data_IF_762238134101
#
_entry.id   IF_762238134101
#
_cell.length_a   1.000
_cell.length_b   1.000
_cell.length_c   1.000
_cell.angle_alpha   90.00
_cell.angle_beta   90.00
_cell.angle_gamma   90.00
#
_symmetry.space_group_name_H-M   'P 1'
#
loop_
_entity.id
_entity.type
_entity.pdbx_description
1 polymer ?
#
# COMPACT_ATOMS: atom_id res chain seq x y z
N UNK A 1 -30.09 -8.70 31.12
CA UNK A 1 -30.03 -7.96 30.46
C UNK A 1 -28.54 -8.60 29.41
N UNK A 2 -29.50 -9.70 28.20
CA UNK A 2 -28.08 -10.79 27.61
C UNK A 2 -27.94 -10.21 26.62
N UNK A 3 -26.94 -9.34 26.05
CA UNK A 3 -26.18 -8.93 24.82
C UNK A 3 -26.48 -10.12 24.00
N UNK A 4 -27.41 -9.55 22.55
CA UNK A 4 -27.76 -9.87 21.39
C UNK A 4 -26.61 -10.45 20.52
N UNK A 5 -26.58 -11.63 19.67
CA UNK A 5 -25.43 -12.65 19.52
C UNK A 5 -24.56 -11.28 18.31
N UNK A 6 -23.78 -11.33 19.01
CA UNK A 6 -22.35 -9.76 18.02
C UNK A 6 -22.18 -10.73 16.94
N UNK A 7 -23.04 -10.34 15.62
CA UNK A 7 -22.69 -11.07 14.53
C UNK A 7 -21.57 -9.99 13.79
N UNK A 8 -20.22 -10.23 13.46
CA UNK A 8 -19.32 -9.50 13.13
C UNK A 8 -19.82 -9.10 11.26
N UNK A 9 -19.84 -7.63 10.67
CA UNK A 9 -20.27 -7.33 9.71
C UNK A 9 -19.33 -7.65 8.78
N UNK A 10 -19.87 -9.24 8.18
CA UNK A 10 -19.13 -10.20 6.92
C UNK A 10 -19.36 -9.05 5.78
N UNK A 11 -18.10 -8.41 5.35
CA UNK A 11 -18.17 -7.74 4.05
C UNK A 11 -19.01 -8.81 2.96
N UNK A 12 -19.96 -8.82 2.50
CA UNK A 12 -20.59 -9.46 1.51
C UNK A 12 -19.35 -9.87 0.50
N UNK A 13 -19.12 -11.40 -0.08
CA UNK A 13 -18.04 -11.61 -0.79
C UNK A 13 -18.55 -11.14 -2.00
N UNK A 14 -17.60 -10.02 -2.45
CA UNK A 14 -17.35 -9.46 -3.79
C UNK A 14 -16.66 -10.28 -4.78
N UNK A 15 -17.50 -10.35 -5.37
CA UNK A 15 -16.89 -11.09 -6.81
C UNK A 15 -15.51 -10.84 -7.20
N UNK A 16 -14.36 -11.91 -6.44
CA UNK A 16 -13.24 -11.72 -7.02
C UNK A 16 -12.98 -11.68 -8.00
N UNK A 17 -12.30 -11.04 -8.94
CA UNK A 17 -11.69 -10.71 -10.50
C UNK A 17 -10.72 -11.69 -10.38
N UNK A 18 -10.67 -12.07 -11.46
CA UNK A 18 -8.98 -13.04 -11.68
C UNK A 18 -8.13 -12.17 -11.28
N UNK A 19 -8.11 -11.04 -11.52
CA UNK A 19 -6.91 -10.10 -10.89
C UNK A 19 -6.47 -10.66 -9.54
N UNK A 20 -7.82 -10.37 -8.60
CA UNK A 20 -8.09 -10.52 -7.45
C UNK A 20 -7.23 -11.96 -6.74
N UNK A 21 -7.78 -13.12 -7.50
CA UNK A 21 -7.60 -14.21 -7.09
C UNK A 21 -5.90 -14.50 -7.60
N UNK A 22 -5.05 -13.98 -8.87
CA UNK A 22 -3.58 -14.01 -8.70
C UNK A 22 -3.37 -13.59 -7.42
N UNK A 23 -3.60 -12.10 -7.27
CA UNK A 23 -2.81 -11.79 -6.03
C UNK A 23 -3.04 -12.17 -4.79
N UNK A 24 -4.67 -12.95 -4.33
CA UNK A 24 -4.61 -13.46 -3.22
C UNK A 24 -4.26 -14.94 -3.23
N UNK A 25 -3.52 -15.29 -3.96
CA UNK A 25 -2.56 -16.94 -4.28
C UNK A 25 -1.12 -16.33 -3.48
N UNK A 26 -1.15 -15.13 -3.63
CA UNK A 26 0.41 -14.80 -2.97
C UNK A 26 0.29 -14.14 -1.39
N UNK A 27 -0.90 -14.04 -1.00
CA UNK A 27 -1.18 -13.06 0.62
C UNK A 27 -2.03 -14.13 1.49
N UNK A 28 -1.40 -14.09 2.27
CA UNK A 28 -2.16 -14.88 3.67
C UNK A 28 -3.63 -14.82 3.70
N UNK A 29 -3.93 -13.63 3.78
CA UNK A 29 -5.29 -13.05 4.16
C UNK A 29 -6.17 -12.67 2.90
N UNK A 30 -6.96 -13.06 2.34
CA UNK A 30 -7.62 -12.04 1.43
C UNK A 30 -8.22 -10.33 2.18
N UNK A 31 -8.62 -10.86 3.08
CA UNK A 31 -8.78 -8.82 3.27
C UNK A 31 -7.74 -8.30 3.40
N UNK A 32 -6.42 -8.63 2.88
CA UNK A 32 -5.71 -7.66 2.64
C UNK A 32 -5.11 -7.51 1.31
N UNK A 33 -5.79 -7.79 0.19
CA UNK A 33 -6.09 -7.39 -0.76
C UNK A 33 -5.69 -6.13 -1.50
N UNK A 34 -6.46 -5.17 -0.78
CA UNK A 34 -6.57 -3.67 -0.62
C UNK A 34 -4.98 -3.24 -0.63
N UNK A 35 -4.30 -4.04 0.09
CA UNK A 35 -2.50 -3.53 0.60
C UNK A 35 -1.63 -3.43 -0.78
N UNK A 36 -1.99 -4.70 -1.69
CA UNK A 36 -1.19 -5.30 -2.73
C UNK A 36 -1.75 -3.61 -3.90
N UNK A 37 -2.56 -3.60 -4.06
CA UNK A 37 -3.24 -2.95 -4.45
C UNK A 37 -2.63 -1.41 -4.41
N UNK A 38 -2.30 -0.86 -3.23
CA UNK A 38 -1.84 0.40 -2.20
C UNK A 38 -0.69 0.35 -2.57
N UNK A 39 0.60 -0.91 -2.16
CA UNK A 39 1.72 -1.29 -2.65
C UNK A 39 2.08 -0.89 -3.86
N UNK A 40 1.78 -1.11 -4.81
CA UNK A 40 1.09 -1.08 -6.69
C UNK A 40 1.08 0.32 -7.04
N UNK A 41 -0.01 0.81 -6.59
CA UNK A 41 -0.22 2.10 -6.65
C UNK A 41 0.79 3.02 -6.02
N UNK A 42 1.56 2.81 -4.77
CA UNK A 42 2.78 3.98 -4.51
C UNK A 42 3.68 3.23 -5.38
N UNK A 43 4.21 2.38 -5.45
CA UNK A 43 5.16 1.81 -6.60
C UNK A 43 5.16 2.49 -7.76
N UNK A 44 4.25 2.52 -8.53
CA UNK A 44 4.07 3.23 -9.70
C UNK A 44 3.90 4.81 -9.53
N UNK A 45 3.84 4.84 -8.71
CA UNK A 45 3.28 6.95 -8.84
C UNK A 45 4.01 7.63 -7.77
N UNK A 46 4.65 7.46 -6.77
CA UNK A 46 5.49 7.94 -5.27
C UNK A 46 7.19 7.85 -6.01
N UNK A 47 7.19 6.71 -6.04
CA UNK A 47 8.79 5.78 -6.47
C UNK A 47 9.08 6.42 -7.74
N UNK A 48 8.79 6.28 -8.98
CA UNK A 48 9.10 7.07 -9.81
C UNK A 48 8.96 8.72 -9.65
N UNK A 49 8.08 9.49 -9.52
CA UNK A 49 7.79 11.14 -8.76
C UNK A 49 8.88 11.08 -7.81
N UNK A 50 9.54 10.52 -6.94
CA UNK A 50 10.60 10.21 -5.86
C UNK A 50 12.33 10.38 -6.65
N UNK A 51 11.80 9.12 -7.16
CA UNK A 51 13.50 9.09 -7.98
C UNK A 51 13.50 10.37 -9.10
N UNK A 52 12.13 10.96 -9.78
CA UNK A 52 12.11 12.07 -10.86
C UNK A 52 12.75 13.71 -10.30
N UNK A 53 12.36 13.37 -8.73
CA UNK A 53 12.98 14.55 -8.24
C UNK A 53 14.54 14.36 -7.68
N UNK A 54 14.96 13.67 -7.12
CA UNK A 54 16.51 13.60 -7.23
C UNK A 54 17.04 13.64 -8.52
N UNK A 55 16.20 13.35 -9.97
CA UNK A 55 17.32 13.25 -11.11
C UNK A 55 16.88 14.78 -11.80
N UNK A 56 18.42 15.14 -12.52
CA UNK A 56 18.97 16.09 -13.18
C UNK A 56 17.48 16.32 -14.52
N UNK A 57 16.51 15.62 -14.26
CA UNK A 57 15.68 15.80 -15.49
C UNK A 57 14.31 17.06 -15.48
N UNK A 58 14.28 17.30 -14.51
CA UNK A 58 13.35 18.83 -14.31
C UNK A 58 14.14 19.77 -13.66
N UNK A 59 14.69 20.62 -14.35
CA UNK A 59 15.63 21.26 -13.62
C UNK A 59 14.53 22.90 -13.14
N UNK A 60 15.13 24.09 -12.12
CA UNK A 60 14.65 24.88 -12.01
C UNK A 60 12.77 25.42 -11.86
N UNK A 61 11.83 26.03 -11.68
CA UNK A 61 10.80 26.50 -11.27
C UNK A 61 9.93 25.00 -11.33
N UNK A 62 9.85 23.71 -12.14
CA UNK A 62 8.97 22.75 -12.52
C UNK A 62 9.17 21.78 -11.33
N UNK A 63 10.45 21.79 -10.57
CA UNK A 63 11.09 20.65 -9.32
C UNK A 63 10.00 21.33 -8.39
N UNK A 64 10.11 22.42 -8.05
CA UNK A 64 9.10 23.22 -6.88
C UNK A 64 7.76 22.55 -6.97
N UNK A 65 7.16 22.81 -8.54
CA UNK A 65 5.76 22.18 -8.68
C UNK A 65 5.60 20.93 -8.56
N UNK A 66 6.35 20.12 -8.64
CA UNK A 66 6.46 18.89 -8.75
C UNK A 66 6.62 18.09 -7.03
N UNK A 67 7.82 18.63 -6.49
CA UNK A 67 8.02 18.97 -5.14
C UNK A 67 6.85 18.66 -4.45
N UNK A 68 6.41 19.95 -4.05
CA UNK A 68 4.91 20.44 -3.85
C UNK A 68 4.04 19.44 -3.93
N UNK A 69 3.40 19.21 -5.11
CA UNK A 69 2.51 18.02 -5.61
C UNK A 69 2.58 17.07 -5.23
N UNK A 70 3.92 16.18 -5.40
CA UNK A 70 4.42 15.11 -4.82
C UNK A 70 4.22 14.58 -3.09
N UNK A 71 4.63 16.00 -2.24
CA UNK A 71 4.39 16.13 -1.02
C UNK A 71 3.20 15.95 -0.12
N UNK A 72 2.36 16.81 -0.88
CA UNK A 72 0.94 17.22 -0.70
C UNK A 72 0.00 15.42 -0.94
N UNK A 73 0.51 15.40 -2.13
CA UNK A 73 -0.21 13.75 -2.48
C UNK A 73 0.19 12.61 -1.33
N UNK A 74 1.34 12.62 -1.54
CA UNK A 74 2.21 11.49 0.21
C UNK A 74 1.16 11.83 1.24
N UNK A 75 1.49 13.34 1.74
CA UNK A 75 0.81 13.64 3.24
C UNK A 75 -0.62 13.14 3.34
N UNK A 76 -1.47 13.70 2.37
CA UNK A 76 -2.79 13.95 2.13
C UNK A 76 -3.78 12.59 2.01
N UNK A 77 -2.90 11.67 0.99
CA UNK A 77 -3.62 10.50 0.38
C UNK A 77 -3.47 9.40 0.57
N UNK A 78 -1.85 9.04 0.79
CA UNK A 78 -1.12 7.87 0.94
C UNK A 78 -0.52 7.65 2.42
N UNK A 79 -0.54 8.98 3.08
CA UNK A 79 0.24 8.70 4.64
C UNK A 79 -0.78 7.72 5.54
N UNK A 80 -1.86 7.92 5.65
CA UNK A 80 -3.00 7.44 6.41
C UNK A 80 -2.55 5.93 5.64
N UNK A 81 -3.40 5.23 4.84
CA UNK A 81 -3.57 4.36 4.13
C UNK A 81 -2.54 3.46 4.53
N UNK A 82 -1.12 3.50 4.13
CA UNK A 82 0.18 3.17 4.26
C UNK A 82 0.66 3.19 5.43
N UNK A 83 0.31 4.26 6.51
CA UNK A 83 0.64 3.59 7.60
C UNK A 83 -0.26 2.86 8.29
N UNK A 84 -1.35 2.42 8.38
CA UNK A 84 -2.36 1.37 8.46
C UNK A 84 -1.88 -0.13 8.50
N UNK A 85 -1.46 0.11 6.73
CA UNK A 85 -0.79 -1.45 6.06
C UNK A 85 0.28 -1.20 6.65
N UNK A 86 1.45 -0.56 7.22
CA UNK A 86 2.88 -0.86 7.75
C UNK A 86 2.69 -1.35 9.06
N UNK A 87 1.64 -1.09 10.06
CA UNK A 87 0.91 -1.30 11.72
C UNK A 87 0.16 -2.74 11.28
N UNK A 88 -0.27 -3.15 10.29
CA UNK A 88 -1.00 -4.22 10.31
C UNK A 88 0.28 -5.44 9.20
N UNK A 89 0.72 -5.00 9.04
CA UNK A 89 1.80 -6.13 8.12
C UNK A 89 2.93 -6.36 9.05
N UNK A 90 3.09 -5.35 10.32
CA UNK A 90 4.29 -5.46 11.39
C UNK A 90 3.85 -6.71 12.48
N UNK A 91 2.38 -6.48 12.99
CA UNK A 91 1.93 -7.35 13.23
C UNK A 91 1.98 -8.75 12.91
N UNK A 92 1.13 -8.45 11.92
CA UNK A 92 0.92 -9.95 11.06
C UNK A 92 1.59 -9.85 9.52
N UNK A 93 2.21 -11.20 9.64
CA UNK A 93 3.03 -11.63 8.14
C UNK A 93 1.91 -11.52 6.98
N UNK A 94 2.22 -10.15 6.20
CA UNK A 94 1.22 -10.34 5.03
C UNK A 94 1.51 -11.38 3.51
N UNK A 95 2.52 -11.99 3.42
CA UNK A 95 2.71 -13.14 2.55
C UNK A 95 2.47 -14.11 3.20
N UNK A 96 2.41 -15.24 2.75
CA UNK A 96 2.59 -16.77 2.79
C UNK A 96 4.18 -17.35 3.06
N UNK A 97 4.28 -17.89 3.65
CA UNK A 97 5.66 -18.34 4.19
C UNK A 97 6.94 -17.98 2.76
N UNK A 98 6.47 -18.78 1.62
CA UNK A 98 6.82 -19.31 0.73
C UNK A 98 7.68 -18.34 -0.23
N UNK A 99 7.05 -16.79 0.47
CA UNK A 99 7.08 -15.19 -0.07
C UNK A 99 7.67 -14.57 1.01
N UNK A 100 8.04 -15.27 2.10
CA UNK A 100 8.60 -14.25 2.98
C UNK A 100 9.57 -12.84 3.15
N UNK A 101 10.21 -13.12 1.84
CA UNK A 101 11.34 -11.86 1.64
C UNK A 101 10.10 -10.50 1.22
N UNK A 102 9.09 -11.03 0.51
CA UNK A 102 8.16 -10.11 -0.44
C UNK A 102 7.92 -9.26 1.11
N UNK A 103 7.71 -9.84 2.34
CA UNK A 103 7.59 -8.64 3.91
C UNK A 103 8.29 -7.84 3.99
N UNK A 104 9.58 -7.83 3.37
CA UNK A 104 10.70 -7.06 3.36
C UNK A 104 10.71 -5.54 2.67
N UNK A 105 9.67 -5.82 1.52
CA UNK A 105 9.37 -4.96 -0.17
C UNK A 105 8.99 -3.45 0.70
N UNK A 106 7.61 -3.58 1.65
CA UNK A 106 7.27 -2.78 1.98
C UNK A 106 8.25 -1.49 2.75
N UNK A 107 8.44 -1.99 3.59
CA UNK A 107 9.76 -1.03 4.66
C UNK A 107 10.65 -0.55 3.53
N UNK A 108 11.03 -1.65 3.13
CA UNK A 108 12.74 -1.44 2.36
C UNK A 108 12.43 -0.38 1.22
N UNK A 109 11.30 -1.04 0.21
CA UNK A 109 11.33 -1.00 -0.92
C UNK A 109 10.37 1.04 -0.74
N UNK A 110 8.84 0.51 -0.10
CA UNK A 110 8.00 1.92 -0.10
C UNK A 110 8.73 2.77 0.85
N UNK A 111 8.97 2.20 2.28
CA UNK A 111 8.98 2.80 3.54
C UNK A 111 10.15 4.06 3.25
N UNK A 112 11.38 4.21 2.47
CA UNK A 112 11.76 5.40 2.15
C UNK A 112 11.16 6.67 1.09
N UNK A 113 10.09 6.31 0.63
CA UNK A 113 9.71 7.49 -0.38
C UNK A 113 8.40 7.41 0.21
N UNK A 114 7.65 7.25 1.51
CA UNK A 114 6.52 7.35 2.38
C UNK A 114 6.99 8.43 3.07
#
# INVERSE_FOLDING_TARGET
RVLGPITDPVAGASKLSSVDRFFAQFIRDERDLPFIYLSLQIFCTIVPTGLLLFSSVIPGYWWYVVAVANILLVSLYFLGPYTLMLHLTSHRRFYKNEYSFMNKFVPWIIGPFM
#
